data_IF_612692057992
#
_entry.id   IF_612692057992
#
_cell.length_a   1.000
_cell.length_b   1.000
_cell.length_c   1.000
_cell.angle_alpha   90.00
_cell.angle_beta   90.00
_cell.angle_gamma   90.00
#
_symmetry.space_group_name_H-M   'P 1'
#
loop_
_entity.id
_entity.type
_entity.pdbx_description
1 polymer ?
#
# COMPACT_ATOMS: atom_id res chain seq x y z
N UNK A 1 -9.34 -9.96 -0.91
CA UNK A 1 -8.83 -9.02 -1.43
C UNK A 1 -7.71 -8.25 -0.57
N UNK A 2 -6.55 -8.26 -0.81
CA UNK A 2 -4.79 -7.47 -0.21
C UNK A 2 -4.83 -5.96 -0.71
N UNK A 3 -5.48 -4.67 0.52
CA UNK A 3 -4.80 -3.45 0.26
C UNK A 3 -3.17 -3.02 0.59
N UNK A 4 -2.65 -2.68 -0.94
CA UNK A 4 -1.41 -2.57 -0.38
C UNK A 4 -1.24 -1.01 0.08
N UNK A 5 -0.44 -0.70 1.10
CA UNK A 5 0.37 0.47 1.63
C UNK A 5 1.39 1.03 0.40
N UNK A 6 1.19 2.33 0.36
CA UNK A 6 2.54 3.10 -0.63
C UNK A 6 3.61 2.89 -0.12
N UNK A 7 4.43 2.27 1.08
CA UNK A 7 5.15 1.54 1.50
C UNK A 7 5.70 0.51 1.23
N UNK A 8 4.78 -0.10 0.98
CA UNK A 8 5.23 -1.39 -0.05
C UNK A 8 5.66 -1.28 -1.21
N UNK A 9 5.13 -0.05 -2.41
CA UNK A 9 5.56 -0.56 -3.24
C UNK A 9 6.86 0.57 -3.57
N UNK A 10 6.86 1.47 -2.63
CA UNK A 10 8.36 2.42 -2.86
C UNK A 10 9.37 1.79 -2.49
N UNK A 11 9.44 0.87 -1.18
CA UNK A 11 10.46 -0.17 -0.98
C UNK A 11 10.52 -1.63 -1.98
N UNK A 12 9.60 -1.54 -2.76
CA UNK A 12 9.74 -2.84 -3.86
C UNK A 12 10.54 -1.83 -5.11
N UNK A 13 10.45 -0.66 -5.46
CA UNK A 13 11.06 0.28 -6.58
C UNK A 13 11.91 0.43 -6.45
N UNK A 14 12.54 1.27 -5.20
CA UNK A 14 14.20 1.36 -4.74
C UNK A 14 15.12 0.24 -4.39
N UNK A 15 15.93 -0.11 -5.10
CA UNK A 15 16.96 -1.32 -4.77
C UNK A 15 17.96 -1.21 -3.50
N UNK A 16 17.81 0.08 -2.91
CA UNK A 16 18.72 0.50 -1.78
C UNK A 16 17.70 0.42 -0.35
N UNK A 17 16.43 0.44 -0.75
CA UNK A 17 15.56 0.49 0.45
C UNK A 17 15.61 -0.50 1.16
N UNK A 18 15.67 -0.26 2.64
CA UNK A 18 16.38 -1.64 3.28
C UNK A 18 15.09 -3.43 3.27
N UNK A 19 13.57 -2.87 3.10
CA UNK A 19 12.83 -3.55 2.74
C UNK A 19 12.68 -4.09 1.30
N UNK A 20 13.62 -3.70 0.50
CA UNK A 20 13.27 -3.96 -0.98
C UNK A 20 12.89 -5.32 -1.05
N UNK A 21 14.28 -6.26 -0.74
CA UNK A 21 13.90 -7.77 -1.40
C UNK A 21 12.84 -8.57 -0.72
N UNK A 22 12.47 -8.39 0.49
CA UNK A 22 11.03 -8.67 0.91
C UNK A 22 9.79 -8.28 0.36
N UNK A 23 9.85 -6.75 0.14
CA UNK A 23 8.42 -6.62 -0.82
C UNK A 23 8.52 -6.89 -1.95
N UNK A 24 9.58 -7.25 -2.82
CA UNK A 24 9.21 -7.75 -4.29
C UNK A 24 9.04 -9.04 -4.17
N UNK A 25 9.80 -9.87 -3.14
CA UNK A 25 9.24 -11.38 -3.43
C UNK A 25 7.75 -11.30 -2.97
N UNK A 26 7.41 -10.63 -1.97
CA UNK A 26 5.95 -10.81 -1.37
C UNK A 26 5.30 -10.48 -2.58
N UNK A 27 5.76 -8.95 -3.71
CA UNK A 27 4.66 -8.93 -4.65
C UNK A 27 4.73 -9.74 -6.09
N UNK A 28 5.60 -10.65 -6.12
CA UNK A 28 5.83 -11.35 -6.90
C UNK A 28 5.01 -13.13 -6.20
N UNK A 29 5.25 -13.27 -5.14
CA UNK A 29 4.50 -14.74 -4.40
C UNK A 29 3.05 -14.42 -4.53
N UNK A 30 2.43 -13.26 -4.14
CA UNK A 30 1.47 -12.76 -3.94
C UNK A 30 0.19 -12.78 -5.05
N UNK A 31 0.61 -12.65 -6.37
CA UNK A 31 0.13 -12.72 -7.50
C UNK A 31 -0.84 -13.97 -8.24
N UNK A 32 -0.76 -15.20 -7.43
CA UNK A 32 -1.47 -16.59 -8.32
C UNK A 32 -2.68 -16.46 -7.54
N UNK A 33 -3.35 -15.85 -6.35
CA UNK A 33 -4.14 -16.30 -5.54
C UNK A 33 -5.61 -15.23 -5.04
N UNK A 34 -4.74 -13.49 -4.53
CA UNK A 34 -5.02 -12.70 -4.39
C UNK A 34 -5.30 -11.54 -5.27
N UNK A 35 -6.39 -10.97 -5.52
CA UNK A 35 -6.41 -9.66 -5.49
C UNK A 35 -5.83 -8.71 -4.74
N UNK A 36 -4.87 -7.93 -5.81
CA UNK A 36 -4.20 -6.71 -4.63
C UNK A 36 -4.96 -5.38 -5.42
N UNK A 37 -5.55 -4.72 -4.59
CA UNK A 37 -5.94 -3.61 -4.36
C UNK A 37 -5.00 -2.18 -3.80
N UNK A 38 -4.89 -0.94 -4.30
CA UNK A 38 -4.47 0.09 -4.14
C UNK A 38 -5.13 1.34 -4.63
N UNK A 39 -5.33 2.61 -3.64
CA UNK A 39 -6.12 3.85 -4.34
C UNK A 39 -4.89 4.51 -5.53
N UNK A 40 -6.00 5.00 -6.13
CA UNK A 40 -5.05 5.84 -6.97
C UNK A 40 -4.49 6.77 -6.38
N UNK A 41 -4.48 7.67 -5.46
CA UNK A 41 -3.85 8.34 -4.66
C UNK A 41 -2.55 7.65 -4.36
N UNK A 42 -2.39 6.57 -4.23
CA UNK A 42 -0.79 5.57 -4.11
C UNK A 42 0.03 6.15 -5.38
N UNK A 43 -0.82 6.08 -6.81
CA UNK A 43 0.69 6.82 -8.02
C UNK A 43 0.97 7.79 -7.53
N UNK A 44 0.29 8.90 -6.65
CA UNK A 44 0.89 10.41 -6.66
C UNK A 44 1.55 10.46 -5.48
N UNK A 45 1.69 9.31 -4.39
CA UNK A 45 2.79 9.39 -3.73
C UNK A 45 4.22 8.39 -3.86
N UNK A 46 3.78 7.61 -4.47
CA UNK A 46 4.85 6.77 -4.98
C UNK A 46 5.62 7.65 -6.18
N UNK A 47 4.77 7.92 -7.26
CA UNK A 47 5.71 9.21 -7.80
C UNK A 47 6.33 10.28 -7.29
N UNK A 48 5.88 10.80 -5.98
CA UNK A 48 6.70 12.31 -5.22
C UNK A 48 7.64 11.65 -4.47
N UNK A 49 7.83 10.30 -3.36
CA UNK A 49 8.57 9.41 -2.54
C UNK A 49 10.02 9.37 -3.83
N UNK A 50 10.03 8.87 -4.83
CA UNK A 50 10.79 8.20 -6.12
C UNK A 50 11.59 9.23 -6.63
N UNK A 51 10.84 10.13 -7.03
CA UNK A 51 11.15 12.18 -7.14
C UNK A 51 12.21 12.84 -6.28
N UNK A 52 11.58 12.47 -5.15
CA UNK A 52 12.19 12.79 -3.84
C UNK A 52 13.61 12.44 -3.52
N UNK A 53 13.60 11.03 -3.57
CA UNK A 53 14.88 10.11 -3.49
C UNK A 53 15.63 10.21 -4.32
N UNK A 54 15.39 10.31 -5.67
CA UNK A 54 16.13 10.12 -7.00
C UNK A 54 16.76 11.36 -7.51
N UNK A 55 15.98 12.44 -7.01
CA UNK A 55 16.21 14.30 -7.30
C UNK A 55 15.69 13.43 -8.92
N UNK A 56 15.12 12.49 -9.52
CA UNK A 56 14.39 12.54 -10.84
C UNK A 56 13.10 12.82 -10.94
N UNK A 57 12.40 13.62 -11.70
CA UNK A 57 11.01 13.36 -11.85
C UNK A 57 10.46 12.34 -12.43
N UNK A 58 10.97 11.88 -13.64
CA UNK A 58 10.98 10.62 -14.75
C UNK A 58 11.16 9.88 -14.42
N UNK A 59 11.70 9.31 -13.23
CA UNK A 59 11.74 8.25 -12.53
C UNK A 59 10.72 7.88 -11.74
N UNK A 60 9.94 8.60 -10.88
CA UNK A 60 8.96 9.06 -10.06
C UNK A 60 7.64 8.53 -11.07
N UNK A 61 7.36 9.16 -11.79
CA UNK A 61 6.39 8.88 -13.07
C UNK A 61 6.35 7.64 -13.86
N UNK A 62 8.03 6.91 -13.81
CA UNK A 62 7.89 5.46 -14.15
C UNK A 62 7.53 4.42 -12.99
N UNK A 63 7.99 5.00 -12.13
CA UNK A 63 7.20 3.99 -10.96
C UNK A 63 5.97 4.28 -10.62
N UNK A 64 5.33 4.98 -11.06
CA UNK A 64 3.65 5.33 -11.07
C UNK A 64 3.07 4.26 -11.93
N UNK A 65 3.91 4.30 -13.52
CA UNK A 65 3.10 3.11 -14.41
C UNK A 65 3.25 2.32 -13.79
N UNK A 66 4.57 1.48 -13.72
CA UNK A 66 4.62 0.06 -13.07
C UNK A 66 4.08 -0.23 -12.22
N UNK A 67 3.24 0.29 -11.17
CA UNK A 67 2.37 0.14 -10.34
C UNK A 67 1.33 0.04 -11.13
N UNK A 68 0.87 0.77 -12.07
CA UNK A 68 -0.46 0.30 -12.92
C UNK A 68 -0.34 -0.33 -13.70
N UNK A 69 0.99 -0.90 -14.35
CA UNK A 69 0.85 -2.00 -15.20
C UNK A 69 1.22 -3.31 -14.51
N UNK A 70 1.23 -3.96 -13.05
CA UNK A 70 1.17 -4.63 -12.26
C UNK A 70 0.41 -5.68 -11.98
N UNK A 71 0.31 -6.75 -13.03
CA UNK A 71 -0.46 -8.22 -12.78
C UNK A 71 -1.24 -8.12 -12.01
N UNK A 72 -2.35 -8.33 -11.96
CA UNK A 72 -3.18 -8.62 -10.37
C UNK A 72 -3.55 -7.35 -9.71
N UNK A 73 -3.23 -6.21 -9.83
CA UNK A 73 -3.46 -5.35 -9.28
C UNK A 73 -4.50 -4.32 -9.77
N UNK A 74 -5.82 -4.05 -8.92
CA UNK A 74 -6.99 -3.04 -9.00
C UNK A 74 -6.12 -1.68 -8.16
N UNK A 75 -5.85 -0.85 -9.35
CA UNK A 75 -6.37 0.68 -8.93
C UNK A 75 -7.56 1.22 -8.70
N UNK A 76 -8.18 1.67 -7.50
CA UNK A 76 -9.34 2.36 -7.53
C UNK A 76 -9.34 3.66 -7.02
N UNK A 77 -10.47 4.24 -7.45
CA UNK A 77 -10.22 5.43 -7.52
C UNK A 77 -11.42 5.86 -5.45
N UNK A 78 -10.82 6.81 -5.31
CA UNK A 78 -11.00 7.63 -4.07
C UNK A 78 -12.66 7.96 -4.35
N UNK A 79 -13.48 7.77 -3.80
CA UNK A 79 -14.68 7.94 -3.94
C UNK A 79 -15.37 8.96 -3.03
N UNK A 80 -16.43 9.73 -2.91
CA UNK A 80 -16.44 10.35 -1.79
C UNK A 80 -17.09 9.43 -0.41
N UNK A 81 -17.60 7.90 -0.77
CA UNK A 81 -17.69 7.06 0.25
C UNK A 81 -16.88 6.88 0.63
N UNK A 82 -15.82 6.68 0.35
CA UNK A 82 -14.12 6.08 0.88
C UNK A 82 -13.87 7.26 1.95
N UNK A 83 -13.69 8.50 1.02
CA UNK A 83 -13.31 9.73 1.58
C UNK A 83 -14.37 9.67 3.18
N UNK A 84 -15.42 9.91 3.16
CA UNK A 84 -16.26 9.38 4.57
C UNK A 84 -15.69 8.89 5.52
N UNK A 85 -16.18 7.08 5.19
CA UNK A 85 -14.94 6.63 6.09
C UNK A 85 -13.84 6.77 6.22
N UNK A 86 -12.73 7.43 5.23
CA UNK A 86 -11.27 7.68 5.94
C UNK A 86 -11.21 8.68 6.86
N UNK A 87 -12.42 9.56 6.69
CA UNK A 87 -12.60 10.79 7.94
C UNK A 87 -12.65 10.10 9.22
N UNK A 88 -13.66 9.29 9.12
CA UNK A 88 -14.29 8.39 10.72
C UNK A 88 -12.57 8.51 11.49
N UNK A 89 -12.18 6.99 10.70
CA UNK A 89 -10.47 6.41 10.80
C UNK A 89 -9.52 7.36 11.13
N UNK A 90 -9.66 8.33 10.21
CA UNK A 90 -8.62 9.31 10.67
C UNK A 90 -8.64 10.03 11.76
N UNK A 91 -9.75 10.54 12.38
CA UNK A 91 -10.17 11.29 13.56
C UNK A 91 -10.04 9.66 15.19
N UNK A 92 -10.84 8.70 14.71
CA UNK A 92 -10.49 7.51 15.79
C UNK A 92 -9.33 6.88 16.19
N UNK A 93 -8.72 6.85 14.68
CA UNK A 93 -7.14 6.25 14.74
C UNK A 93 -6.19 7.10 15.12
N UNK A 94 -6.50 8.42 14.52
CA UNK A 94 -5.12 9.31 14.96
C UNK A 94 -4.51 9.27 13.73
N UNK A 95 -4.57 8.70 12.83
CA UNK A 95 -4.17 8.70 11.08
C UNK A 95 -4.25 10.12 10.50
N UNK A 96 -2.90 9.98 9.96
CA UNK A 96 -3.36 11.39 9.09
C UNK A 96 -4.45 10.93 7.68
N UNK A 97 -4.71 12.00 7.18
CA UNK A 97 -5.98 11.68 6.05
C UNK A 97 -5.76 10.44 4.41
N UNK A 98 -4.19 10.71 4.40
CA UNK A 98 -3.65 9.70 3.41
C UNK A 98 -3.50 8.39 3.45
N UNK A 99 -3.29 8.12 5.21
CA UNK A 99 -2.57 6.90 5.31
C UNK A 99 -4.29 5.93 5.93
N UNK A 100 -5.43 7.32 6.72
CA UNK A 100 -6.45 6.64 6.13
C UNK A 100 -7.40 6.18 5.36
N UNK A 101 -6.99 6.67 4.57
CA UNK A 101 -7.52 6.30 2.84
C UNK A 101 -7.73 4.85 2.49
N UNK A 102 -6.10 4.18 3.02
CA UNK A 102 -5.94 2.75 3.00
C UNK A 102 -6.53 1.89 3.93
N UNK A 103 -6.45 2.66 4.84
CA UNK A 103 -7.55 1.54 6.15
C UNK A 103 -8.63 1.64 5.56
N UNK A 104 -9.27 2.71 5.24
CA UNK A 104 -10.72 2.71 4.81
C UNK A 104 -11.18 1.86 3.51
N UNK A 105 -9.89 1.66 2.52
CA UNK A 105 -10.38 0.88 1.57
C UNK A 105 -10.09 -0.63 1.56
N UNK A 106 -9.40 -0.86 2.62
CA UNK A 106 -9.45 -1.95 3.34
C UNK A 106 -10.15 -3.04 4.03
N UNK A 107 -11.05 -2.31 5.12
CA UNK A 107 -12.34 -1.97 5.71
C UNK A 107 -13.43 -2.04 4.50
N UNK A 108 -13.43 -1.33 3.55
CA UNK A 108 -14.99 -1.59 2.80
C UNK A 108 -14.87 -2.71 1.81
N UNK A 109 -13.48 -3.16 1.67
CA UNK A 109 -13.23 -4.24 0.82
C UNK A 109 -13.69 -5.53 1.85
N UNK A 110 -13.94 -5.53 3.01
CA UNK A 110 -13.38 -6.66 4.18
C UNK A 110 -12.38 -7.78 4.11
N UNK A 111 -11.26 -6.78 3.77
CA UNK A 111 -9.87 -7.57 3.27
C UNK A 111 -9.11 -7.09 4.43
N UNK A 112 -7.75 -7.12 4.05
CA UNK A 112 -6.63 -6.96 5.15
C UNK A 112 -5.62 -5.84 4.31
N UNK A 113 -4.75 -5.09 5.27
CA UNK A 113 -3.68 -4.13 4.71
C UNK A 113 -2.68 -4.56 4.64
N UNK A 114 -1.35 -4.53 4.05
CA UNK A 114 -0.10 -4.78 4.09
C UNK A 114 0.70 -3.46 4.07
N UNK A 115 1.48 -3.32 4.87
CA UNK A 115 2.30 -2.09 4.85
C UNK A 115 3.83 -2.41 6.07
N UNK A 116 4.21 -1.68 5.63
CA UNK A 116 5.88 -1.47 6.50
C UNK A 116 5.81 -0.15 7.61
N UNK A 117 4.70 0.50 7.13
CA UNK A 117 4.42 1.61 8.16
C UNK A 117 4.40 1.53 10.02
N UNK A 118 4.62 1.68 10.70
CA UNK A 118 4.67 1.51 12.01
C UNK A 118 3.30 2.01 12.74
N UNK A 119 2.53 3.16 12.30
CA UNK A 119 1.76 3.20 13.02
C UNK A 119 0.29 2.72 12.26
N UNK A 120 0.47 2.57 10.85
CA UNK A 120 -0.84 1.80 10.48
C UNK A 120 -0.80 0.65 10.95
N UNK A 121 0.66 -0.26 11.13
CA UNK A 121 0.45 -1.77 12.00
C UNK A 121 -0.34 -1.13 13.76
N UNK A 122 0.27 -0.22 14.35
CA UNK A 122 -0.26 -0.31 15.35
C UNK A 122 -1.85 0.40 15.98
N UNK A 123 -1.99 1.19 14.81
CA UNK A 123 -2.92 2.11 15.05
C UNK A 123 -4.53 1.45 13.96
N UNK A 124 -3.97 1.00 13.00
CA UNK A 124 -5.32 0.00 12.19
C UNK A 124 -5.98 -1.27 12.83
N UNK A 125 -4.67 -1.86 13.49
CA UNK A 125 -4.66 -3.60 14.09
C UNK A 125 -6.23 -4.25 14.73
N UNK A 126 -6.64 -3.45 15.25
CA UNK A 126 -7.88 -3.70 16.04
C UNK A 126 -9.24 -3.10 14.89
N UNK A 127 -9.10 -2.42 14.27
CA UNK A 127 -9.80 -2.05 13.00
C UNK A 127 -10.04 -3.22 11.60
N UNK A 128 -8.93 -3.59 11.32
CA UNK A 128 -9.13 -4.69 10.06
C UNK A 128 -7.29 -5.42 10.17
N UNK A 129 -7.17 -6.43 9.17
CA UNK A 129 -5.67 -7.00 9.80
C UNK A 129 -4.84 -6.59 8.81
N UNK A 130 -3.55 -6.36 9.94
CA UNK A 130 -2.51 -5.19 9.22
C UNK A 130 -1.49 -6.23 9.39
N UNK A 131 -0.61 -6.63 8.48
CA UNK A 131 0.28 -7.54 8.43
C UNK A 131 1.47 -6.67 7.68
N UNK A 132 2.61 -7.25 7.74
CA UNK A 132 4.04 -6.91 6.88
C UNK A 132 3.85 -7.88 5.94
N UNK A 133 4.87 -7.44 4.65
CA UNK A 133 5.32 -8.57 3.34
C UNK A 133 5.90 -9.46 4.04
N UNK A 134 6.74 -9.06 5.30
CA UNK A 134 7.87 -10.20 5.80
C UNK A 134 6.62 -11.83 6.62
N UNK A 135 5.61 -10.94 6.80
CA UNK A 135 5.09 -12.07 7.72
C UNK A 135 4.27 -13.32 7.15
N UNK A 136 4.16 -12.55 6.14
CA UNK A 136 3.22 -14.22 4.88
C UNK A 136 4.43 -15.11 4.37
N UNK A 137 5.88 -14.49 4.36
CA UNK A 137 6.83 -15.14 3.91
C UNK A 137 7.12 -16.67 4.51
N UNK A 138 7.17 -16.78 5.89
CA UNK A 138 7.02 -17.61 6.42
C UNK A 138 5.79 -18.61 6.97
N UNK A 139 4.79 -18.44 6.13
CA UNK A 139 3.60 -19.64 6.35
C UNK A 139 4.16 -20.69 5.16
N UNK A 140 4.96 -20.96 4.44
CA UNK A 140 5.36 -21.84 3.22
C UNK A 140 6.46 -22.60 3.83
N UNK A 141 5.99 -23.31 5.55
CA UNK A 141 6.66 -24.36 5.83
C UNK A 141 5.88 -25.68 5.05
#
# INVERSE_FOLDING_TARGET
MIGVDVSVWVSAILPEDRFNTQSVTWLMHASATEVRVTPNLALAEVAGAVAHRTGQAALGVAAARRIEETPSLRVVSLTHQVGVVATRLAAILSLRGADAVYVALAESLGGSLVTWDQEHLARAAGTITVQTPAARGNAVG
#
